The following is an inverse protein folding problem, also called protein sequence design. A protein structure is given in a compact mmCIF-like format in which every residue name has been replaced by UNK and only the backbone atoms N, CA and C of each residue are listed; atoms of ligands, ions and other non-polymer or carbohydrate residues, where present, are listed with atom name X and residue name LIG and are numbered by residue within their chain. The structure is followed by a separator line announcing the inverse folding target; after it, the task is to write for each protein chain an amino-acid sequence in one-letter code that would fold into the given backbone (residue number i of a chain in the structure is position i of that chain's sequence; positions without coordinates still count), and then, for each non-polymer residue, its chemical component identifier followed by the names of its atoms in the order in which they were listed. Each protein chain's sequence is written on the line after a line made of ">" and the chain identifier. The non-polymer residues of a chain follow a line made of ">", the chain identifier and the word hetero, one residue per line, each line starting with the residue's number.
data_IF_927509934603
#
_entry.id   IF_927509934603
#
_cell.length_a   1.000
_cell.length_b   1.000
_cell.length_c   1.000
_cell.angle_alpha   90.00
_cell.angle_beta   90.00
_cell.angle_gamma   90.00
#
_symmetry.space_group_name_H-M   'P 1'
#
loop_
_entity.id
_entity.type
_entity.pdbx_description
1 polymer ?
#
# COMPACT_ATOMS: atom_id res chain seq x y z
N UNK A 1 4.40 6.77 -8.39
CA UNK A 1 4.09 8.11 -7.78
C UNK A 1 2.63 8.28 -7.36
N UNK A 2 1.64 7.96 -8.21
CA UNK A 2 0.21 8.17 -7.91
C UNK A 2 -0.23 7.44 -6.62
N UNK A 3 0.37 6.29 -6.30
CA UNK A 3 0.26 5.63 -5.00
C UNK A 3 0.72 6.55 -3.84
N UNK A 4 1.99 6.99 -3.81
CA UNK A 4 2.50 7.92 -2.78
C UNK A 4 1.67 9.21 -2.66
N UNK A 5 1.26 9.81 -3.78
CA UNK A 5 0.48 11.05 -3.78
C UNK A 5 -0.93 10.86 -3.21
N UNK A 6 -1.64 9.79 -3.59
CA UNK A 6 -2.94 9.43 -3.02
C UNK A 6 -2.81 9.02 -1.54
N UNK A 7 -1.77 8.27 -1.17
CA UNK A 7 -1.42 7.92 0.22
C UNK A 7 -1.18 9.18 1.08
N UNK A 8 -0.47 10.19 0.56
CA UNK A 8 -0.35 11.52 1.17
C UNK A 8 -1.71 12.18 1.41
N UNK A 9 -2.60 12.12 0.42
CA UNK A 9 -3.92 12.75 0.46
C UNK A 9 -4.91 12.10 1.45
N UNK A 10 -4.93 10.76 1.59
CA UNK A 10 -5.70 10.06 2.64
C UNK A 10 -5.12 10.27 4.05
N UNK A 11 -3.81 10.56 4.14
CA UNK A 11 -3.11 10.89 5.37
C UNK A 11 -2.19 9.77 5.89
N UNK A 12 -1.64 8.94 4.98
CA UNK A 12 -0.79 7.77 5.22
C UNK A 12 0.64 7.99 4.67
N UNK A 13 1.42 8.97 5.19
CA UNK A 13 2.81 9.18 4.76
C UNK A 13 3.71 7.98 5.08
N UNK A 14 3.36 7.19 6.12
CA UNK A 14 3.95 5.89 6.43
C UNK A 14 3.93 4.91 5.24
N UNK A 15 2.83 4.83 4.49
CA UNK A 15 2.72 3.92 3.34
C UNK A 15 3.41 4.49 2.08
N UNK A 16 3.47 5.82 1.95
CA UNK A 16 4.31 6.46 0.93
C UNK A 16 5.81 6.21 1.17
N UNK A 17 6.28 6.32 2.42
CA UNK A 17 7.63 5.94 2.84
C UNK A 17 7.90 4.42 2.65
N UNK A 18 6.89 3.57 2.84
CA UNK A 18 6.98 2.12 2.62
C UNK A 18 7.41 1.76 1.18
N UNK A 19 7.08 2.59 0.17
CA UNK A 19 7.54 2.40 -1.21
C UNK A 19 9.07 2.42 -1.31
N UNK A 20 9.74 3.27 -0.55
CA UNK A 20 11.21 3.37 -0.53
C UNK A 20 11.88 2.12 0.08
N UNK A 21 11.10 1.29 0.79
CA UNK A 21 11.49 0.00 1.36
C UNK A 21 11.15 -1.16 0.38
N UNK A 22 11.27 -0.93 -0.94
CA UNK A 22 11.09 -1.93 -2.01
C UNK A 22 12.04 -3.15 -1.95
N UNK A 23 12.87 -3.28 -0.91
CA UNK A 23 13.75 -4.42 -0.67
C UNK A 23 12.98 -5.72 -0.36
N UNK A 24 11.73 -5.61 0.12
CA UNK A 24 10.79 -6.72 0.31
C UNK A 24 9.32 -6.27 0.12
N UNK A 25 8.42 -7.14 -0.39
CA UNK A 25 6.98 -6.89 -0.40
C UNK A 25 6.37 -7.19 0.99
N UNK A 26 5.27 -6.52 1.34
CA UNK A 26 4.65 -6.63 2.69
C UNK A 26 3.43 -7.56 2.69
N UNK A 27 3.05 -8.02 3.89
CA UNK A 27 1.78 -8.72 4.12
C UNK A 27 0.59 -7.76 4.02
N UNK A 28 0.06 -7.57 2.80
CA UNK A 28 -1.20 -6.85 2.53
C UNK A 28 -2.32 -7.35 3.46
N UNK A 29 -2.42 -8.67 3.67
CA UNK A 29 -3.39 -9.29 4.58
C UNK A 29 -3.24 -8.85 6.05
N UNK A 30 -2.02 -8.61 6.53
CA UNK A 30 -1.77 -8.04 7.87
C UNK A 30 -2.22 -6.58 7.92
N UNK A 31 -1.92 -5.77 6.89
CA UNK A 31 -2.44 -4.41 6.75
C UNK A 31 -3.98 -4.38 6.78
N UNK A 32 -4.64 -5.35 6.12
CA UNK A 32 -6.10 -5.57 6.14
C UNK A 32 -6.68 -5.83 7.54
N UNK A 33 -5.92 -6.33 8.51
CA UNK A 33 -6.34 -6.37 9.93
C UNK A 33 -6.19 -5.01 10.64
N UNK A 34 -5.14 -4.24 10.33
CA UNK A 34 -4.90 -2.94 10.97
C UNK A 34 -5.96 -1.87 10.65
N UNK A 35 -6.64 -1.99 9.51
CA UNK A 35 -7.71 -1.09 9.07
C UNK A 35 -8.98 -1.85 8.62
N UNK A 36 -9.27 -3.01 9.22
CA UNK A 36 -10.46 -3.83 8.91
C UNK A 36 -11.82 -3.11 9.10
N UNK A 37 -11.81 -1.95 9.74
CA UNK A 37 -12.97 -1.08 9.98
C UNK A 37 -13.65 -0.58 8.69
N UNK A 38 -12.92 -0.42 7.58
CA UNK A 38 -13.45 0.11 6.31
C UNK A 38 -13.84 -1.00 5.29
N UNK A 39 -14.66 -0.64 4.31
CA UNK A 39 -15.22 -1.57 3.32
C UNK A 39 -14.18 -2.03 2.28
N UNK A 40 -14.41 -3.21 1.67
CA UNK A 40 -13.55 -3.73 0.59
C UNK A 40 -13.41 -2.83 -0.65
N UNK A 41 -14.26 -1.82 -0.83
CA UNK A 41 -14.04 -0.75 -1.82
C UNK A 41 -12.75 0.06 -1.58
N UNK A 42 -12.50 0.49 -0.35
CA UNK A 42 -11.26 1.17 0.02
C UNK A 42 -10.09 0.19 0.23
N UNK A 43 -10.37 -1.07 0.61
CA UNK A 43 -9.37 -2.15 0.50
C UNK A 43 -8.90 -2.31 -0.95
N UNK A 44 -9.77 -2.36 -1.96
CA UNK A 44 -9.36 -2.50 -3.36
C UNK A 44 -8.43 -1.37 -3.81
N UNK A 45 -8.75 -0.11 -3.48
CA UNK A 45 -7.85 1.00 -3.78
C UNK A 45 -6.50 0.89 -3.03
N UNK A 46 -6.51 0.67 -1.72
CA UNK A 46 -5.31 0.54 -0.90
C UNK A 46 -4.43 -0.64 -1.35
N UNK A 47 -5.03 -1.81 -1.55
CA UNK A 47 -4.39 -2.98 -2.13
C UNK A 47 -3.81 -2.69 -3.51
N UNK A 48 -4.52 -2.01 -4.42
CA UNK A 48 -3.96 -1.65 -5.74
C UNK A 48 -2.69 -0.80 -5.61
N UNK A 49 -2.70 0.22 -4.73
CA UNK A 49 -1.54 1.11 -4.50
C UNK A 49 -0.39 0.37 -3.78
N UNK A 50 -0.65 -0.36 -2.71
CA UNK A 50 0.36 -1.15 -2.01
C UNK A 50 0.87 -2.35 -2.85
N UNK A 51 0.04 -2.92 -3.72
CA UNK A 51 0.46 -3.91 -4.71
C UNK A 51 1.30 -3.29 -5.83
N UNK A 52 1.13 -2.02 -6.20
CA UNK A 52 2.10 -1.30 -7.07
C UNK A 52 3.48 -1.23 -6.42
N UNK A 53 3.54 -0.94 -5.11
CA UNK A 53 4.78 -0.92 -4.33
C UNK A 53 5.43 -2.31 -4.25
N UNK A 54 4.64 -3.35 -3.94
CA UNK A 54 5.09 -4.74 -3.97
C UNK A 54 5.52 -5.21 -5.38
N UNK A 55 4.76 -4.85 -6.43
CA UNK A 55 5.07 -5.13 -7.85
C UNK A 55 6.42 -4.56 -8.25
N UNK A 56 6.77 -3.36 -7.77
CA UNK A 56 8.08 -2.76 -8.01
C UNK A 56 9.19 -3.46 -7.20
N UNK A 57 8.89 -3.91 -5.97
CA UNK A 57 9.80 -4.69 -5.11
C UNK A 57 10.16 -6.08 -5.69
N UNK A 58 9.20 -6.75 -6.36
CA UNK A 58 9.35 -8.11 -6.93
C UNK A 58 8.83 -8.18 -8.38
N UNK A 59 9.34 -7.28 -9.22
CA UNK A 59 9.06 -7.15 -10.66
C UNK A 59 9.59 -8.32 -11.53
N UNK A 60 9.07 -9.53 -11.30
CA UNK A 60 9.29 -10.74 -12.11
C UNK A 60 8.99 -10.53 -13.61
#
# INVERSE_FOLDING_TARGET
>A
KEACDWLRATGFPQYAQLYEDFLFPIDISLVKREHDFLDRDAIEALCRRLNTLNKCAVMK
#
